data_IF_786435404256
#
_entry.id   IF_786435404256
#
_cell.length_a   1.000
_cell.length_b   1.000
_cell.length_c   1.000
_cell.angle_alpha   90.00
_cell.angle_beta   90.00
_cell.angle_gamma   90.00
#
_symmetry.space_group_name_H-M   'P 1'
#
loop_
_entity.id
_entity.type
_entity.pdbx_description
1 polymer ?
#
# COMPACT_ATOMS: atom_id res chain seq x y z
N UNK A 1 -6.27 42.12 7.63
CA UNK A 1 -5.57 39.94 8.26
C UNK A 1 -6.83 39.39 9.23
N UNK A 2 -7.57 39.10 9.04
CA UNK A 2 -8.88 38.06 9.31
C UNK A 2 -9.64 37.88 8.00
N UNK A 3 -10.22 38.60 7.17
CA UNK A 3 -10.66 38.41 6.30
C UNK A 3 -9.62 37.08 5.01
N UNK A 4 -8.41 37.32 5.26
CA UNK A 4 -7.34 36.82 4.20
C UNK A 4 -7.32 35.42 4.82
N UNK A 5 -6.91 35.02 6.22
CA UNK A 5 -7.14 34.17 6.91
C UNK A 5 -8.57 33.45 6.59
N UNK A 6 -9.72 33.98 6.58
CA UNK A 6 -11.00 33.08 6.58
C UNK A 6 -11.02 32.67 4.80
N UNK A 7 -10.47 33.55 3.81
CA UNK A 7 -10.37 33.30 2.68
C UNK A 7 -9.29 32.00 2.39
N UNK A 8 -8.29 32.00 3.05
CA UNK A 8 -7.40 31.14 2.92
C UNK A 8 -7.73 29.67 3.58
N UNK A 9 -8.21 29.73 4.80
CA UNK A 9 -8.89 28.95 5.59
C UNK A 9 -10.55 28.09 4.64
N UNK A 10 -10.98 28.72 3.93
CA UNK A 10 -12.01 28.47 3.36
C UNK A 10 -11.38 27.78 1.76
N UNK A 11 -10.45 28.19 0.92
CA UNK A 11 -9.60 27.75 0.10
C UNK A 11 -9.38 26.18 0.53
N UNK A 12 -8.61 26.26 1.95
CA UNK A 12 -8.01 24.92 1.97
C UNK A 12 -9.00 23.54 2.90
N UNK A 13 -10.18 24.17 2.96
CA UNK A 13 -11.36 22.99 3.72
C UNK A 13 -12.13 22.73 2.04
N UNK A 14 -12.15 23.52 1.27
CA UNK A 14 -12.81 23.17 -0.20
C UNK A 14 -12.15 22.28 -1.44
N UNK A 15 -11.10 22.99 -1.53
CA UNK A 15 -10.23 22.76 -2.60
C UNK A 15 -8.50 22.62 -2.27
N UNK A 16 -8.09 22.87 -1.01
CA UNK A 16 -6.46 22.73 -0.51
C UNK A 16 -6.31 21.09 -0.44
N UNK A 17 -7.11 20.10 -0.22
CA UNK A 17 -7.56 18.89 0.74
C UNK A 17 -8.17 17.77 -0.36
N UNK A 18 -7.88 18.54 -1.74
CA UNK A 18 -8.19 16.93 -2.68
C UNK A 18 -7.69 16.35 -2.68
N UNK A 19 -7.53 14.47 -1.99
CA UNK A 19 -6.62 13.73 -1.86
C UNK A 19 -6.90 12.77 -2.98
N UNK A 20 -6.35 12.56 -4.12
CA UNK A 20 -6.32 10.94 -4.92
C UNK A 20 -7.42 10.30 -4.52
N UNK A 21 -8.73 10.49 -5.13
CA UNK A 21 -9.28 9.07 -4.44
C UNK A 21 -9.56 7.93 -4.36
N UNK A 22 -8.85 7.09 -3.98
CA UNK A 22 -8.67 5.99 -4.02
C UNK A 22 -9.81 5.39 -3.34
N UNK A 23 -10.31 4.35 -4.39
CA UNK A 23 -11.73 3.08 -4.52
C UNK A 23 -11.33 2.54 -2.50
N UNK A 24 -12.31 2.65 -2.13
CA UNK A 24 -12.87 2.26 -0.81
C UNK A 24 -12.52 0.69 -1.35
N UNK A 25 -11.94 0.09 0.06
CA UNK A 25 -11.41 -1.34 -0.08
C UNK A 25 -12.97 -2.56 0.04
N UNK A 26 -12.91 -3.26 -0.81
CA UNK A 26 -14.32 -4.30 -1.10
C UNK A 26 -14.18 -5.37 0.14
N UNK A 27 -15.45 -5.74 0.45
CA UNK A 27 -15.20 -6.90 1.55
C UNK A 27 -14.37 -8.21 1.30
N UNK A 28 -13.31 -8.20 0.39
CA UNK A 28 -12.62 -9.41 -0.37
C UNK A 28 -11.04 -8.96 -0.04
N UNK A 29 -11.24 -7.61 -0.29
CA UNK A 29 -9.63 -6.43 0.17
C UNK A 29 -9.60 -6.86 1.90
N UNK A 30 -10.90 -6.69 2.69
CA UNK A 30 -10.99 -6.70 4.08
C UNK A 30 -10.58 -8.04 4.75
N UNK A 31 -10.86 -8.89 3.72
CA UNK A 31 -10.74 -10.67 4.02
C UNK A 31 -9.22 -10.68 4.47
N UNK A 32 -8.59 -10.24 3.25
CA UNK A 32 -7.17 -10.55 2.55
C UNK A 32 -6.85 -9.84 3.70
N UNK A 33 -6.95 -8.50 4.00
CA UNK A 33 -6.17 -7.70 5.14
C UNK A 33 -6.19 -8.58 6.45
N UNK A 34 -7.46 -9.00 6.66
CA UNK A 34 -7.44 -10.25 8.09
C UNK A 34 -6.31 -10.89 8.02
N UNK A 35 -6.73 -11.81 6.99
CA UNK A 35 -5.76 -13.25 6.79
C UNK A 35 -4.02 -12.83 7.17
N UNK A 36 -3.75 -11.70 6.41
CA UNK A 36 -2.71 -10.98 6.70
C UNK A 36 -1.85 -10.56 7.67
N UNK A 37 -2.84 -10.47 8.62
CA UNK A 37 -2.68 -9.45 10.34
C UNK A 37 -2.58 -11.33 10.96
N UNK A 38 -3.76 -12.14 10.87
CA UNK A 38 -3.66 -13.37 11.88
C UNK A 38 -2.85 -13.76 11.65
N UNK A 39 -2.10 -13.94 10.35
CA UNK A 39 -1.19 -14.96 9.79
C UNK A 39 0.62 -14.17 10.18
N UNK A 40 0.43 -13.22 10.92
CA UNK A 40 1.63 -12.25 11.22
C UNK A 40 2.42 -12.11 9.86
N UNK A 41 2.17 -11.94 9.01
CA UNK A 41 3.11 -11.93 7.58
C UNK A 41 3.53 -10.38 7.57
N UNK A 42 3.46 -9.63 8.19
CA UNK A 42 4.23 -8.41 8.44
C UNK A 42 5.53 -8.02 9.89
N UNK A 43 5.39 -9.56 10.18
CA UNK A 43 6.89 -10.17 11.13
C UNK A 43 7.97 -10.44 10.23
N UNK A 44 7.16 -10.60 8.88
CA UNK A 44 8.76 -10.47 8.20
C UNK A 44 8.94 -10.01 6.74
N UNK A 45 7.58 -9.49 6.19
CA UNK A 45 7.77 -8.52 5.45
C UNK A 45 7.28 -7.14 5.43
N UNK A 46 6.91 -6.30 4.43
CA UNK A 46 6.71 -5.03 4.82
C UNK A 46 6.01 -4.15 4.28
N UNK A 47 5.35 -3.07 4.41
CA UNK A 47 4.75 -2.08 3.71
C UNK A 47 5.08 -0.89 3.48
N UNK A 48 5.42 -0.61 2.64
CA UNK A 48 6.45 1.27 2.07
C UNK A 48 7.62 0.87 3.33
N UNK A 49 8.33 -0.40 3.64
CA UNK A 49 9.72 -0.29 4.11
C UNK A 49 9.22 -0.27 5.71
N UNK A 50 7.71 -0.01 5.90
CA UNK A 50 7.87 -1.01 7.25
C UNK A 50 6.93 -2.00 7.66
N UNK A 51 7.93 -2.87 8.75
CA UNK A 51 7.52 -3.91 8.57
C UNK A 51 9.09 -4.88 9.20
N UNK A 52 8.97 -6.34 8.98
CA UNK A 52 9.93 -7.38 9.42
C UNK A 52 10.98 -7.17 8.20
N UNK A 53 11.96 -7.32 7.83
CA UNK A 53 12.91 -7.52 6.66
C UNK A 53 13.83 -8.89 6.57
N UNK A 54 12.71 -10.20 6.96
CA UNK A 54 13.57 -11.25 6.51
C UNK A 54 12.73 -11.78 4.83
N UNK A 55 11.85 -11.66 4.73
CA UNK A 55 10.75 -11.49 3.52
C UNK A 55 11.02 -9.92 2.74
N UNK A 56 10.77 -9.94 1.66
CA UNK A 56 10.67 -8.49 0.66
C UNK A 56 9.73 -7.60 1.08
N UNK A 57 9.68 -6.58 0.76
CA UNK A 57 8.72 -5.49 0.38
C UNK A 57 7.46 -5.82 -0.39
N UNK A 58 6.18 -5.75 0.27
CA UNK A 58 4.79 -6.42 -0.23
C UNK A 58 4.22 -5.42 -1.41
N UNK A 59 4.45 -3.94 -1.23
CA UNK A 59 3.92 -2.62 -1.17
C UNK A 59 3.32 -3.00 -2.88
N UNK A 60 4.43 -3.13 -3.63
CA UNK A 60 3.75 -2.64 -4.84
C UNK A 60 4.54 -4.57 -6.01
N UNK A 61 3.87 -5.63 -5.35
CA UNK A 61 4.59 -6.84 -5.33
C UNK A 61 4.03 -7.27 -6.57
N UNK A 62 2.75 -6.99 -6.92
CA UNK A 62 1.88 -7.32 -7.35
C UNK A 62 2.01 -6.89 -9.43
N UNK A 63 2.48 -5.32 -8.98
CA UNK A 63 2.27 -4.36 -10.15
C UNK A 63 3.79 -4.82 -10.80
N UNK A 64 5.08 -5.51 -9.98
CA UNK A 64 6.33 -5.24 -10.23
C UNK A 64 6.48 -7.10 -10.63
N UNK A 65 5.83 -7.94 -10.00
CA UNK A 65 5.89 -9.56 -10.14
C UNK A 65 4.84 -9.94 -10.81
N UNK A 66 3.83 -9.46 -10.70
CA UNK A 66 2.23 -10.21 -10.92
C UNK A 66 1.53 -10.89 -10.07
N UNK A 67 0.58 -11.10 -9.60
CA UNK A 67 -0.40 -11.77 -8.72
C UNK A 67 -0.03 -13.16 -9.05
N UNK A 68 0.31 -14.00 -9.43
CA UNK A 68 0.59 -15.60 -9.63
C UNK A 68 2.07 -15.56 -9.36
N UNK A 69 2.79 -14.83 -9.09
CA UNK A 69 4.19 -14.33 -8.48
C UNK A 69 4.18 -15.04 -6.73
N UNK A 70 3.43 -13.97 -6.35
CA UNK A 70 2.65 -13.95 -4.70
C UNK A 70 1.97 -14.87 -4.75
N UNK A 71 1.20 -15.53 -5.51
CA UNK A 71 0.33 -16.84 -5.55
C UNK A 71 0.90 -17.97 -4.85
N UNK A 72 2.15 -17.88 -6.03
CA UNK A 72 3.27 -19.33 -6.20
C UNK A 72 3.98 -19.44 -4.52
N UNK A 73 4.32 -18.64 -3.76
CA UNK A 73 4.76 -18.36 -2.60
C UNK A 73 3.40 -18.41 -1.26
N UNK A 74 2.44 -18.37 -1.54
CA UNK A 74 1.46 -18.55 -0.60
C UNK A 74 0.88 -20.06 -0.61
N UNK A 75 1.29 -20.71 -1.81
CA UNK A 75 1.22 -22.29 -2.07
C UNK A 75 2.10 -22.99 -1.54
N UNK A 76 3.28 -22.43 -1.95
CA UNK A 76 4.30 -23.34 -1.46
C UNK A 76 5.09 -23.54 -0.44
N UNK A 77 4.83 -22.04 0.07
CA UNK A 77 6.45 -21.59 1.38
C UNK A 77 7.28 -21.67 0.40
N UNK A 78 8.27 -20.74 1.39
CA UNK A 78 9.74 -20.82 1.12
C UNK A 78 10.57 -22.25 2.76
N UNK A 79 11.79 -21.98 2.47
CA UNK A 79 12.70 -22.59 4.11
C UNK A 79 12.10 -21.46 5.04
N UNK A 80 12.06 -20.31 4.56
CA UNK A 80 11.84 -19.28 5.95
C UNK A 80 10.59 -19.03 6.08
N UNK A 81 9.28 -19.01 5.41
CA UNK A 81 7.96 -18.34 4.47
C UNK A 81 7.13 -19.89 5.13
N UNK A 82 6.66 -19.99 6.01
CA UNK A 82 5.67 -21.02 6.31
C UNK A 82 5.18 -21.48 5.05
N UNK A 83 4.27 -22.60 4.99
CA UNK A 83 2.63 -23.19 4.68
C UNK A 83 1.95 -22.77 5.51
N UNK A 84 0.65 -21.72 5.14
CA UNK A 84 -0.16 -21.50 5.70
C UNK A 84 -1.28 -22.70 5.84
N UNK A 85 -1.31 -23.84 5.09
CA UNK A 85 -2.63 -24.00 4.56
C UNK A 85 -3.89 -23.63 4.15
N UNK A 86 -3.46 -22.34 3.71
CA UNK A 86 -4.49 -21.73 2.70
C UNK A 86 -5.07 -22.08 1.82
N UNK A 87 -6.25 -22.15 1.77
CA UNK A 87 -7.69 -22.70 1.12
C UNK A 87 -7.16 -21.10 -0.10
N UNK A 88 -7.71 -21.90 -1.61
CA UNK A 88 -8.20 -21.36 -2.49
C UNK A 88 -9.03 -19.43 -2.49
N UNK A 89 -10.30 -19.57 -1.66
CA UNK A 89 -10.36 -18.61 -1.33
C UNK A 89 -9.55 -17.33 -0.84
N UNK A 90 -9.05 -18.45 0.47
CA UNK A 90 -8.21 -17.20 1.50
C UNK A 90 -6.84 -16.62 0.35
N UNK A 91 -6.47 -17.41 -0.28
CA UNK A 91 -5.30 -17.08 -1.47
C UNK A 91 -5.63 -15.53 -2.19
N UNK A 92 -7.13 -15.67 -2.76
CA UNK A 92 -7.30 -15.12 -3.94
C UNK A 92 -8.01 -13.45 -3.20
N UNK A 93 -8.44 -13.63 -1.64
CA UNK A 93 -8.28 -13.19 -0.85
C UNK A 93 -7.44 -11.58 -0.33
N UNK A 94 -6.17 -12.67 -0.26
CA UNK A 94 -4.51 -12.03 0.04
C UNK A 94 -4.06 -11.40 -1.05
N UNK A 95 -4.40 -12.15 -2.29
CA UNK A 95 -4.03 -11.42 -3.78
C UNK A 95 -4.18 -10.19 -3.60
N UNK A 96 -6.03 -10.31 -3.50
CA UNK A 96 -6.86 -9.25 -3.37
C UNK A 96 -6.43 -7.60 -2.81
N UNK A 97 -5.72 -8.03 -1.60
CA UNK A 97 -5.60 -7.09 -0.66
C UNK A 97 -3.91 -6.52 -0.92
N UNK A 98 -2.70 -7.53 -1.51
CA UNK A 98 -1.86 -6.85 -2.05
C UNK A 98 -2.09 -6.34 -3.09
N UNK A 99 -3.39 -6.73 -4.20
CA UNK A 99 -3.93 -5.67 -5.20
C UNK A 99 -3.91 -4.40 -5.06
N UNK A 100 -5.34 -3.99 -3.77
CA UNK A 100 -5.35 -2.81 -3.32
C UNK A 100 -4.39 -1.92 -2.59
N UNK A 101 -3.21 -2.61 -2.16
CA UNK A 101 -2.14 -1.95 -1.63
C UNK A 101 -1.14 -1.32 -2.25
N UNK A 102 -1.09 -2.04 -3.49
CA UNK A 102 -0.44 -1.57 -5.00
C UNK A 102 -1.13 -0.08 -5.72
N UNK A 103 -2.39 0.11 -5.57
CA UNK A 103 -2.99 1.04 -5.80
C UNK A 103 -3.35 2.34 -4.57
N UNK A 104 -2.67 2.03 -3.54
CA UNK A 104 -2.52 3.17 -2.60
C UNK A 104 -1.44 3.79 -2.37
N UNK A 105 -0.10 3.44 -2.93
CA UNK A 105 1.41 4.29 -3.27
C UNK A 105 2.28 3.10 -3.53
N UNK A 106 3.28 4.02 -3.54
CA UNK A 106 4.88 3.37 -4.30
C UNK A 106 5.69 3.18 -3.43
N UNK A 107 6.32 1.96 -3.17
CA UNK A 107 7.46 1.54 -2.20
C UNK A 107 8.77 2.29 -2.97
N UNK A 108 9.79 2.55 -2.39
CA UNK A 108 10.93 3.80 -3.15
C UNK A 108 10.38 4.79 -3.66
N UNK A 109 10.56 6.03 -2.28
CA UNK A 109 9.77 7.45 -3.01
C UNK A 109 10.60 7.58 -4.42
N UNK A 110 9.28 8.45 -5.28
CA UNK A 110 10.70 8.96 -6.28
C UNK A 110 11.18 10.31 -5.90
N UNK A 111 12.15 10.45 -6.26
CA UNK A 111 12.72 11.65 -6.60
C UNK A 111 12.15 12.91 -6.18
N UNK A 112 12.54 13.73 -5.07
CA UNK A 112 11.49 14.60 -4.94
C UNK A 112 12.37 15.78 -5.12
N UNK A 113 12.18 16.95 -5.71
CA UNK A 113 12.58 18.44 -5.75
C UNK A 113 12.32 19.33 -4.92
N UNK A 114 12.88 20.17 -4.11
CA UNK A 114 12.53 21.01 -3.42
C UNK A 114 12.18 22.47 -4.25
N UNK A 115 11.47 22.82 -4.10
CA UNK A 115 10.98 24.09 -4.80
C UNK A 115 11.23 25.43 -3.72
N UNK A 116 11.72 26.31 -4.77
CA UNK A 116 11.83 27.68 -3.50
C UNK A 116 11.16 27.98 -2.25
N UNK A 117 9.82 28.10 -2.76
CA UNK A 117 8.33 28.47 -1.84
C UNK A 117 8.31 26.96 -0.77
N UNK A 118 9.10 26.25 -0.61
CA UNK A 118 9.34 25.57 0.98
C UNK A 118 8.12 24.48 0.38
N UNK A 119 7.52 24.01 -1.23
CA UNK A 119 6.78 22.93 -1.04
C UNK A 119 7.83 21.69 -1.50
N UNK A 120 7.93 20.34 -1.68
CA UNK A 120 8.75 19.29 -2.29
C UNK A 120 7.60 18.33 -3.55
N UNK A 121 7.95 18.46 -4.42
CA UNK A 121 7.11 18.13 -5.37
C UNK A 121 7.83 16.74 -6.13
N UNK A 122 7.57 15.48 -6.59
CA UNK A 122 7.45 14.51 -6.95
C UNK A 122 8.57 14.54 -8.29
N UNK A 123 9.64 14.38 -8.53
CA UNK A 123 9.90 14.73 -10.45
C UNK A 123 9.77 13.94 -11.56
N UNK A 124 8.52 13.42 -11.47
CA UNK A 124 8.04 12.35 -12.22
C UNK A 124 6.21 12.45 -12.36
N UNK A 125 5.46 13.75 -11.50
CA UNK A 125 4.24 13.52 -11.34
C UNK A 125 3.87 14.90 -13.09
#
# INVERSE_FOLDING_TARGET
MTAIFFVYSAYVWTAGTEAPQHAAPTEQVMRGQALYQDNNCMACHQFYGLGGYMGPDLTNVVSRMGPDYARAFLIAGTERMPDFGLNQQQMDDIIAFLEFVDTMGVYESPEYEFKWYGTVVAKND
#
